data_IF_898123850816
#
_entry.id   IF_898123850816
#
_cell.length_a   1.000
_cell.length_b   1.000
_cell.length_c   1.000
_cell.angle_alpha   90.00
_cell.angle_beta   90.00
_cell.angle_gamma   90.00
#
_symmetry.space_group_name_H-M   'P 1'
#
loop_
_entity.id
_entity.type
_entity.pdbx_description
1 polymer ?
#
# COMPACT_ATOMS: atom_id res chain seq x y z
N UNK A 1 -63.40 -1.65 -25.00
CA UNK A 1 -62.23 -0.49 -24.41
C UNK A 1 -61.37 -0.78 -23.18
N UNK A 2 -61.76 -2.94 -22.50
CA UNK A 2 -60.58 -3.28 -21.29
C UNK A 2 -59.29 -3.58 -21.78
N UNK A 3 -59.19 -4.21 -22.77
CA UNK A 3 -58.00 -4.56 -22.90
C UNK A 3 -56.87 -3.88 -23.36
N UNK A 4 -56.82 -2.51 -23.93
CA UNK A 4 -56.34 -1.73 -24.29
C UNK A 4 -55.73 -0.65 -22.59
N UNK A 5 -56.49 -0.33 -21.61
CA UNK A 5 -56.34 -0.46 -20.12
C UNK A 5 -55.33 -1.39 -19.42
N UNK A 6 -55.94 -2.79 -19.84
CA UNK A 6 -55.10 -3.86 -19.32
C UNK A 6 -53.83 -4.00 -19.42
N UNK A 7 -53.44 -3.75 -20.79
CA UNK A 7 -52.12 -3.79 -21.49
C UNK A 7 -51.34 -2.28 -21.03
N UNK A 8 -51.77 -1.35 -20.95
CA UNK A 8 -51.21 -0.30 -20.67
C UNK A 8 -51.06 -0.39 -18.67
N UNK A 9 -51.98 -0.98 -18.04
CA UNK A 9 -51.72 -0.99 -16.49
C UNK A 9 -50.53 -2.63 -16.33
N UNK A 10 -50.41 -3.39 -17.10
CA UNK A 10 -49.24 -4.37 -17.36
C UNK A 10 -47.41 -4.13 -17.37
N UNK A 11 -48.30 -2.73 -18.49
CA UNK A 11 -46.80 -2.17 -19.01
C UNK A 11 -46.31 -1.14 -18.00
N UNK A 12 -46.94 -0.42 -17.56
CA UNK A 12 -46.55 0.38 -15.83
C UNK A 12 -45.99 -0.35 -15.22
N UNK A 13 -46.75 -1.54 -14.98
CA UNK A 13 -46.27 -2.43 -13.68
C UNK A 13 -45.00 -2.74 -14.00
N UNK A 14 -44.77 -3.21 -14.87
CA UNK A 14 -43.50 -4.24 -15.44
C UNK A 14 -42.26 -3.14 -15.57
N UNK A 15 -42.45 -1.22 -15.87
CA UNK A 15 -41.42 -0.32 -15.68
C UNK A 15 -41.85 -0.21 -14.30
N UNK A 16 -42.06 -0.14 -13.75
CA UNK A 16 -42.15 0.16 -11.86
C UNK A 16 -41.43 -0.77 -11.27
N UNK A 17 -41.41 -2.19 -11.83
CA UNK A 17 -40.96 -3.10 -10.69
C UNK A 17 -39.41 -3.40 -11.04
N UNK A 18 -39.22 -3.00 -12.82
CA UNK A 18 -37.70 -2.76 -13.54
C UNK A 18 -36.96 -1.42 -12.63
N UNK A 19 -37.65 -0.55 -11.81
CA UNK A 19 -37.11 0.85 -11.34
C UNK A 19 -36.31 0.59 -9.96
N UNK A 20 -37.31 -0.49 -9.38
CA UNK A 20 -36.36 -1.25 -7.85
C UNK A 20 -35.10 -1.87 -8.24
N UNK A 21 -34.60 -2.13 -9.29
CA UNK A 21 -33.12 -3.08 -10.15
C UNK A 21 -32.12 -1.98 -8.70
N UNK A 22 -31.97 -2.89 -7.75
CA UNK A 22 -30.25 -1.93 -6.74
C UNK A 22 -29.42 -1.13 -7.91
N UNK A 23 -29.34 0.58 -7.43
CA UNK A 23 -28.31 1.04 -8.43
C UNK A 23 -27.39 -0.16 -8.30
N UNK A 24 -26.45 0.05 -9.21
CA UNK A 24 -25.28 -0.48 -9.09
C UNK A 24 -24.06 0.28 -8.37
N UNK A 25 -23.54 -0.33 -7.61
CA UNK A 25 -22.63 0.70 -6.39
C UNK A 25 -21.67 1.12 -7.04
N UNK A 26 -20.83 1.75 -7.19
CA UNK A 26 -19.68 2.25 -7.18
C UNK A 26 -18.54 1.52 -6.78
N UNK A 27 -17.61 0.57 -7.48
CA UNK A 27 -16.40 -0.22 -7.29
C UNK A 27 -15.93 0.38 -5.82
N UNK A 28 -15.62 -0.35 -4.71
CA UNK A 28 -14.73 0.45 -3.58
C UNK A 28 -13.27 1.17 -4.22
N UNK A 29 -12.68 2.13 -3.16
CA UNK A 29 -11.48 2.69 -3.65
C UNK A 29 -10.40 2.72 -2.73
N UNK A 30 -9.46 2.74 -2.71
CA UNK A 30 -8.45 2.84 -2.50
C UNK A 30 -7.31 3.68 -2.38
N UNK A 31 -6.71 4.67 -1.58
CA UNK A 31 -5.50 5.62 -1.98
C UNK A 31 -4.54 5.31 -2.09
N UNK A 32 -3.32 5.22 -2.61
CA UNK A 32 -1.54 5.01 -2.55
C UNK A 32 -1.44 6.66 -1.97
N UNK A 33 -1.21 6.34 -1.21
CA UNK A 33 -0.13 7.90 -0.55
C UNK A 33 1.34 7.49 -0.89
N UNK A 34 1.94 8.06 -2.12
CA UNK A 34 3.77 7.56 -1.90
C UNK A 34 3.99 8.60 -2.63
N UNK A 35 5.40 9.05 -2.70
CA UNK A 35 6.45 10.17 -2.91
C UNK A 35 6.17 9.95 -4.94
N UNK A 36 5.40 10.05 -5.79
CA UNK A 36 5.68 9.95 -7.54
C UNK A 36 6.35 11.07 -7.92
N UNK A 37 6.61 12.18 -7.48
CA UNK A 37 7.31 13.46 -7.62
C UNK A 37 9.21 13.51 -6.24
N UNK A 38 9.92 14.37 -7.05
CA UNK A 38 10.97 14.67 -6.03
C UNK A 38 12.05 13.29 -6.21
N UNK A 39 12.87 13.64 -4.74
CA UNK A 39 13.96 12.39 -4.54
C UNK A 39 13.54 11.03 -4.22
N UNK A 40 12.35 11.00 -3.67
CA UNK A 40 11.78 9.64 -3.22
C UNK A 40 10.75 8.83 -4.50
N UNK A 41 10.94 9.19 -5.54
CA UNK A 41 9.65 9.33 -6.64
C UNK A 41 10.23 7.74 -6.84
N UNK A 42 10.92 6.72 -7.10
CA UNK A 42 11.24 5.53 -7.13
C UNK A 42 10.10 4.95 -6.03
N UNK A 43 9.81 4.99 -4.80
CA UNK A 43 8.86 4.33 -4.26
C UNK A 43 7.65 4.61 -4.85
N UNK A 44 7.21 5.54 -5.29
CA UNK A 44 5.81 5.27 -5.48
C UNK A 44 5.26 4.69 -7.22
N UNK A 45 6.36 4.45 -8.06
CA UNK A 45 6.33 3.87 -9.01
C UNK A 45 7.20 2.26 -9.03
N UNK A 46 7.80 1.85 -7.47
CA UNK A 46 7.74 0.78 -7.11
C UNK A 46 6.77 0.09 -6.38
N UNK A 47 5.83 0.63 -5.78
CA UNK A 47 4.82 0.42 -5.40
C UNK A 47 3.52 -0.32 -6.13
N UNK A 48 3.39 1.07 -6.84
CA UNK A 48 1.96 1.47 -7.75
C UNK A 48 1.51 -0.03 -8.55
N UNK A 49 2.45 -0.19 -9.12
CA UNK A 49 2.14 -1.37 -10.31
C UNK A 49 1.79 -2.62 -9.36
N UNK A 50 3.07 -3.15 -8.62
CA UNK A 50 2.99 -4.11 -7.80
C UNK A 50 1.78 -4.55 -7.40
N UNK A 51 0.79 -2.86 -6.62
CA UNK A 51 0.06 -2.99 -5.53
C UNK A 51 -1.38 -2.97 -6.65
N UNK A 52 -1.37 -2.59 -8.19
CA UNK A 52 -2.34 -2.91 -8.72
C UNK A 52 -2.27 -4.32 -9.31
N UNK A 53 -0.91 -5.36 -9.55
CA UNK A 53 -0.80 -6.24 -10.13
C UNK A 53 -1.95 -7.44 -8.73
N UNK A 54 -1.47 -7.19 -7.62
CA UNK A 54 -2.11 -8.02 -6.72
C UNK A 54 -3.52 -7.53 -6.10
N UNK A 55 -3.99 -6.52 -6.45
CA UNK A 55 -5.39 -6.21 -6.68
C UNK A 55 -6.17 -7.02 -7.77
N UNK A 56 -5.51 -7.14 -8.78
CA UNK A 56 -5.96 -8.37 -9.93
C UNK A 56 -6.12 -9.07 -9.84
N UNK A 57 -4.96 -9.72 -9.50
CA UNK A 57 -4.34 -11.18 -9.21
C UNK A 57 -5.61 -11.68 -7.74
N UNK A 58 -6.00 -10.67 -7.15
CA UNK A 58 -7.54 -11.08 -5.88
C UNK A 58 -8.52 -11.25 -6.30
N UNK A 59 -8.80 -10.83 -7.99
CA UNK A 59 -9.71 -10.92 -8.50
C UNK A 59 -10.88 -9.37 -8.38
N UNK A 60 -10.17 -8.53 -6.97
CA UNK A 60 -11.17 -7.52 -7.05
C UNK A 60 -11.16 -6.37 -7.73
N UNK A 61 -12.60 -5.87 -8.14
CA UNK A 61 -12.79 -4.19 -9.12
C UNK A 61 -12.67 -3.49 -8.40
N UNK A 62 -11.37 -3.07 -6.88
CA UNK A 62 -11.21 -2.29 -6.16
C UNK A 62 -10.34 -1.19 -7.07
N UNK A 63 -10.48 0.15 -7.22
CA UNK A 63 -9.79 0.91 -7.72
C UNK A 63 -8.88 1.91 -6.69
N UNK A 64 -7.69 1.70 -7.27
CA UNK A 64 -6.63 2.28 -6.43
C UNK A 64 -6.25 3.83 -7.12
N UNK A 65 -6.65 5.02 -6.45
CA UNK A 65 -6.42 5.97 -6.69
C UNK A 65 -4.84 6.78 -6.06
N UNK A 66 -4.17 6.62 -7.00
CA UNK A 66 -2.34 7.13 -6.87
C UNK A 66 -2.75 8.92 -6.28
N UNK A 67 -1.96 9.10 -5.20
CA UNK A 67 -1.92 10.26 -4.42
C UNK A 67 -0.41 10.63 -4.38
N UNK A 68 -0.12 11.58 -4.95
CA UNK A 68 1.67 12.13 -4.50
C UNK A 68 1.50 12.92 -3.46
N UNK A 69 2.14 12.77 -2.40
CA UNK A 69 2.64 13.40 -0.88
C UNK A 69 3.94 13.87 -1.11
N UNK A 70 4.85 13.96 -2.44
CA UNK A 70 6.16 14.80 -2.08
C UNK A 70 6.32 16.05 -1.68
N UNK A 71 5.17 16.73 -1.85
CA UNK A 71 4.74 18.06 -0.78
C UNK A 71 3.28 18.02 -1.11
N UNK A 72 3.33 19.06 0.77
CA UNK A 72 2.01 19.00 0.92
C UNK A 72 1.08 17.72 1.72
N UNK A 73 1.95 16.88 2.08
CA UNK A 73 1.67 15.77 2.65
C UNK A 73 0.49 15.36 3.25
N UNK A 74 0.58 16.47 4.12
CA UNK A 74 -1.14 16.57 5.10
C UNK A 74 -2.27 16.89 4.55
N UNK A 75 -1.87 17.80 4.01
CA UNK A 75 -3.22 18.20 2.91
C UNK A 75 -3.47 17.29 1.95
N UNK A 76 -2.53 16.65 1.00
CA UNK A 76 -2.96 15.61 0.44
C UNK A 76 -3.82 14.74 1.12
N UNK A 77 -3.50 14.01 2.46
CA UNK A 77 -4.24 13.13 3.40
C UNK A 77 -5.26 13.63 3.88
N UNK A 78 -5.34 14.94 3.84
CA UNK A 78 -6.84 15.54 4.23
C UNK A 78 -7.66 15.60 3.54
N UNK A 79 -7.43 15.86 1.78
CA UNK A 79 -8.03 15.86 0.87
C UNK A 79 -8.79 13.96 0.69
N UNK A 80 -7.68 12.83 0.51
CA UNK A 80 -8.28 11.82 0.35
C UNK A 80 -9.37 11.40 1.70
N UNK A 81 -8.93 12.05 2.87
CA UNK A 81 -9.97 11.28 4.31
C UNK A 81 -11.43 12.34 3.66
N UNK A 82 -11.19 13.14 3.12
CA UNK A 82 -12.49 13.85 2.93
C UNK A 82 -13.48 13.34 1.68
N UNK A 83 -12.46 12.04 0.96
CA UNK A 83 -13.57 11.02 -0.22
C UNK A 83 -14.01 9.98 0.24
N UNK A 84 -15.61 10.01 0.96
CA UNK A 84 -15.94 8.53 1.40
C UNK A 84 -15.75 7.50 0.47
N UNK A 85 -15.60 7.62 -0.59
CA UNK A 85 -15.58 6.26 -1.24
C UNK A 85 -14.32 5.79 -1.14
N UNK A 86 -13.21 5.86 -0.56
CA UNK A 86 -12.00 6.18 0.01
C UNK A 86 -12.05 5.42 1.23
N UNK A 87 -11.91 3.39 1.30
CA UNK A 87 -12.51 2.81 2.13
C UNK A 87 -10.94 2.60 3.07
N UNK A 88 -9.86 2.58 2.20
CA UNK A 88 -8.78 2.00 3.22
C UNK A 88 -7.30 3.12 2.48
N UNK A 89 -6.40 2.63 2.62
CA UNK A 89 -5.07 3.64 2.53
C UNK A 89 -4.13 2.70 2.75
N UNK A 90 -3.05 2.72 1.04
CA UNK A 90 -2.02 2.36 1.38
C UNK A 90 -0.52 3.59 1.45
N UNK A 91 -0.11 3.07 2.35
CA UNK A 91 1.15 4.26 2.39
C UNK A 91 2.47 3.75 2.18
N UNK A 92 3.39 4.36 1.67
CA UNK A 92 4.63 3.97 1.56
C UNK A 92 5.83 5.48 1.70
N UNK A 93 6.88 5.71 1.59
CA UNK A 93 8.19 6.74 1.95
C UNK A 93 8.08 7.55 3.38
N UNK A 94 9.00 8.40 3.69
CA UNK A 94 9.38 9.15 4.39
C UNK A 94 8.74 9.89 4.78
N UNK A 95 7.47 10.40 4.27
CA UNK A 95 6.74 11.35 4.67
C UNK A 95 5.63 11.11 5.67
N UNK A 96 5.75 9.78 5.35
CA UNK A 96 4.58 9.03 6.84
C UNK A 96 4.93 9.14 8.47
N UNK A 97 6.27 9.64 8.49
CA UNK A 97 6.97 10.32 9.78
C UNK A 97 5.91 11.38 10.37
N UNK A 98 5.65 12.32 9.35
CA UNK A 98 5.06 13.09 10.32
C UNK A 98 3.60 13.16 10.54
N UNK A 99 3.59 13.61 11.99
CA UNK A 99 2.33 13.23 12.37
C UNK A 99 1.25 13.64 11.79
N UNK A 100 1.05 14.66 10.95
CA UNK A 100 0.07 15.35 10.75
C UNK A 100 -0.72 14.43 9.35
N UNK A 101 -0.13 13.93 8.87
CA UNK A 101 -0.36 13.39 7.25
C UNK A 101 -0.66 11.85 7.71
N UNK A 102 -0.22 11.23 9.06
CA UNK A 102 -1.36 9.80 8.92
C UNK A 102 -2.61 10.60 10.02
N UNK A 103 -2.42 11.38 10.97
CA UNK A 103 -3.73 11.84 11.83
C UNK A 103 -4.64 12.37 10.62
N UNK A 104 -4.15 12.73 9.65
CA UNK A 104 -5.56 13.12 8.80
C UNK A 104 -6.35 12.71 8.22
N UNK A 105 -5.94 10.93 8.26
CA UNK A 105 -6.45 9.65 8.11
C UNK A 105 -7.25 8.53 9.34
N UNK A 106 -7.08 9.72 10.33
CA UNK A 106 -7.99 9.30 11.81
C UNK A 106 -9.47 8.34 10.86
N UNK A 107 -9.76 6.91 11.38
CA UNK A 107 -10.60 6.44 11.08
C UNK A 107 -10.38 5.56 9.74
N UNK A 108 -9.75 6.23 9.04
CA UNK A 108 -9.80 4.62 7.59
C UNK A 108 -8.13 3.85 7.96
N UNK A 109 -8.51 2.59 7.88
CA UNK A 109 -7.72 2.09 7.65
C UNK A 109 -6.58 1.96 7.00
N UNK A 110 -5.02 2.15 7.75
CA UNK A 110 -4.20 2.42 7.00
C UNK A 110 -3.19 1.22 6.36
N UNK A 111 -2.79 0.63 5.65
CA UNK A 111 -1.62 -0.23 5.44
C UNK A 111 -0.31 0.71 4.96
N UNK A 112 0.48 0.35 6.43
CA UNK A 112 2.28 1.03 6.04
C UNK A 112 2.69 0.30 5.25
N UNK A 113 3.79 0.42 3.91
CA UNK A 113 4.72 -0.38 3.49
C UNK A 113 5.72 -0.39 4.23
N UNK A 114 5.97 -1.48 5.07
CA UNK A 114 7.19 -1.21 5.86
C UNK A 114 6.62 -0.69 7.29
N UNK A 115 7.83 0.65 7.74
CA UNK A 115 7.93 1.06 9.01
C UNK A 115 7.20 2.62 8.96
N UNK A 116 8.70 2.95 7.70
CA UNK A 116 8.93 4.47 8.14
C UNK A 116 9.00 5.35 8.87
N UNK A 117 9.22 4.97 10.42
CA UNK A 117 8.89 5.21 11.57
C UNK A 117 7.72 6.48 11.14
N UNK A 118 6.60 5.36 11.29
CA UNK A 118 5.37 6.44 10.84
C UNK A 118 4.63 6.16 12.24
N UNK A 119 3.64 7.16 12.83
CA UNK A 119 3.36 6.53 14.17
C UNK A 119 1.93 5.99 14.18
N UNK A 120 1.73 5.18 15.57
CA UNK A 120 0.32 4.28 15.56
C UNK A 120 -0.45 4.70 15.96
N UNK A 121 -1.29 4.20 15.32
CA UNK A 121 -2.70 4.22 16.00
C UNK A 121 -3.41 3.07 15.22
N UNK A 122 -4.52 3.04 16.45
CA UNK A 122 -5.67 2.23 15.96
C UNK A 122 -6.20 1.30 14.55
N UNK A 123 -6.28 2.51 13.78
CA UNK A 123 -6.46 1.82 12.69
C UNK A 123 -4.86 1.80 11.17
N UNK A 124 -4.03 2.05 11.91
CA UNK A 124 -2.56 2.08 11.05
C UNK A 124 -2.23 0.34 11.30
N UNK A 125 -1.71 0.25 9.89
CA UNK A 125 -1.41 -1.42 10.18
C UNK A 125 0.07 -1.65 9.03
N UNK A 126 1.21 -1.87 9.98
CA UNK A 126 2.36 -1.79 9.44
C UNK A 126 2.91 -3.22 8.97
N UNK A 127 3.45 -3.44 7.52
CA UNK A 127 3.42 -4.69 6.82
C UNK A 127 5.03 -4.72 7.57
N UNK A 128 5.39 -4.87 8.58
CA UNK A 128 6.49 -4.89 9.29
C UNK A 128 6.44 -5.58 10.46
N UNK A 129 7.24 -6.01 11.28
CA UNK A 129 8.06 -6.75 12.54
C UNK A 129 7.32 -5.49 13.54
N UNK A 130 6.63 -5.70 15.00
CA UNK A 130 6.33 -5.11 16.24
C UNK A 130 7.89 -4.64 16.53
N UNK A 131 9.02 -5.40 15.86
CA UNK A 131 10.32 -4.99 16.69
C UNK A 131 11.12 -4.31 16.08
N UNK A 132 11.00 -3.80 14.75
CA UNK A 132 11.25 -3.06 14.08
C UNK A 132 11.40 -1.51 14.38
N UNK A 133 10.48 -1.05 15.10
CA UNK A 133 10.67 0.16 15.91
C UNK A 133 11.76 0.32 16.85
N UNK A 134 12.41 -1.12 16.86
CA UNK A 134 13.70 -0.92 18.00
C UNK A 134 14.90 -1.11 17.72
N UNK A 135 15.02 -1.36 15.92
CA UNK A 135 16.15 -1.80 15.48
C UNK A 135 16.64 -0.59 14.84
N UNK A 136 18.24 -0.07 15.09
CA UNK A 136 18.76 1.35 14.41
C UNK A 136 19.12 0.66 13.42
N UNK A 137 18.60 1.48 12.20
CA UNK A 137 19.44 1.02 10.98
C UNK A 137 20.59 1.07 10.96
N UNK A 138 21.35 0.43 10.53
CA UNK A 138 22.99 -0.07 10.87
C UNK A 138 23.53 0.35 9.84
N UNK A 139 24.65 1.86 10.10
CA UNK A 139 24.98 2.63 8.72
C UNK A 139 26.49 2.95 9.35
N UNK A 140 27.21 2.52 8.50
CA UNK A 140 28.87 2.54 8.40
C UNK A 140 28.78 3.60 7.21
N UNK A 141 28.28 5.07 7.43
CA UNK A 141 29.16 6.06 6.40
C UNK A 141 30.55 6.27 6.74
N UNK A 142 31.25 6.74 5.76
CA UNK A 142 32.86 6.94 5.89
C UNK A 142 33.06 8.01 5.38
N UNK A 143 31.97 8.93 4.95
CA UNK A 143 31.56 10.45 4.62
C UNK A 143 30.19 11.19 4.18
N UNK A 144 30.09 12.05 4.83
CA UNK A 144 28.98 12.85 4.73
C UNK A 144 27.99 12.60 5.83
N UNK A 145 27.99 13.29 7.21
CA UNK A 145 26.87 13.47 8.38
C UNK A 145 25.27 13.31 7.35
N UNK A 146 24.87 12.52 7.54
CA UNK A 146 23.11 12.34 7.26
C UNK A 146 22.87 12.58 8.49
N UNK A 147 22.45 13.86 8.54
CA UNK A 147 21.75 14.35 9.67
C UNK A 147 20.48 13.67 10.49
N UNK A 148 20.40 12.36 10.08
CA UNK A 148 19.25 11.70 10.35
C UNK A 148 19.92 10.49 11.08
N UNK A 149 20.45 10.36 12.15
CA UNK A 149 20.98 8.98 13.04
C UNK A 149 19.86 8.45 13.83
N UNK A 150 18.42 8.82 12.73
CA UNK A 150 17.56 8.11 13.87
C UNK A 150 16.62 7.24 12.78
N UNK A 151 17.38 7.07 11.89
CA UNK A 151 16.41 6.16 10.40
C UNK A 151 16.37 4.79 11.05
N UNK A 152 15.56 4.00 10.72
CA UNK A 152 14.74 2.98 11.65
C UNK A 152 13.98 2.05 10.06
N UNK A 153 14.37 0.53 10.46
CA UNK A 153 14.05 -0.50 9.41
C UNK A 153 15.03 -0.38 8.12
N UNK A 154 15.35 0.83 7.45
CA UNK A 154 16.57 0.92 6.47
C UNK A 154 15.89 1.15 5.37
N UNK A 155 14.69 1.09 4.84
CA UNK A 155 13.99 1.38 3.92
C UNK A 155 14.22 2.37 2.92
N UNK A 156 14.42 3.30 3.39
CA UNK A 156 15.45 4.41 2.64
C UNK A 156 16.93 4.03 2.07
N UNK A 157 17.50 2.91 2.47
CA UNK A 157 18.82 2.45 1.87
C UNK A 157 18.83 1.51 1.15
N UNK A 158 17.93 1.26 0.75
CA UNK A 158 17.15 0.44 -0.12
C UNK A 158 17.15 1.13 -1.42
N UNK A 159 17.07 1.96 -1.37
CA UNK A 159 16.71 2.87 -2.88
C UNK A 159 18.07 2.91 -3.59
N UNK A 160 17.54 3.09 -4.87
CA UNK A 160 19.07 3.31 -6.25
C UNK A 160 19.29 4.16 -5.53
N UNK A 161 18.33 5.95 -5.67
CA UNK A 161 18.70 6.98 -5.84
C UNK A 161 20.06 6.82 -4.67
N UNK A 162 19.47 6.51 -3.05
CA UNK A 162 20.85 5.95 -2.10
C UNK A 162 22.11 5.62 -2.28
N UNK A 163 22.02 5.01 -3.03
CA UNK A 163 23.29 4.03 -3.45
C UNK A 163 24.08 4.88 -4.42
N UNK A 164 23.38 5.40 -5.18
CA UNK A 164 23.82 6.63 -6.38
C UNK A 164 24.70 7.83 -6.15
N UNK A 165 24.22 8.39 -4.59
CA UNK A 165 24.71 9.41 -3.72
C UNK A 165 25.70 8.60 -2.87
N UNK A 166 25.59 7.79 -2.69
CA UNK A 166 26.91 7.09 -1.62
C UNK A 166 26.79 5.79 -1.73
N UNK A 167 27.81 6.22 -2.99
CA UNK A 167 28.78 5.03 -3.44
C UNK A 167 29.70 4.37 -2.52
N UNK A 168 29.88 4.35 -1.69
CA UNK A 168 30.92 4.12 -0.46
C UNK A 168 30.38 3.95 0.54
N UNK A 169 28.60 3.97 1.13
CA UNK A 169 27.75 3.13 1.87
C UNK A 169 28.12 1.75 1.76
N UNK A 170 28.35 1.33 2.70
CA UNK A 170 27.53 -0.47 2.78
C UNK A 170 26.34 -0.36 4.06
N UNK A 171 25.58 0.48 3.78
CA UNK A 171 24.23 -0.18 4.42
C UNK A 171 23.77 -1.71 5.25
N UNK A 172 23.23 -2.06 6.11
CA UNK A 172 22.53 -3.14 6.26
C UNK A 172 21.08 -2.78 6.43
N UNK A 173 20.04 -3.36 5.35
CA UNK A 173 18.82 -3.32 5.73
C UNK A 173 17.98 -4.45 5.93
N UNK A 174 16.82 -4.03 7.06
CA UNK A 174 16.13 -5.06 7.63
C UNK A 174 14.86 -4.81 7.27
N UNK A 175 13.97 -5.72 6.28
CA UNK A 175 12.75 -5.69 6.03
C UNK A 175 11.52 -6.76 5.96
N UNK A 176 10.43 -6.75 5.79
CA UNK A 176 9.57 -7.93 5.40
C UNK A 176 9.59 -8.14 4.59
N UNK A 177 10.03 -7.58 3.36
CA UNK A 177 10.56 -7.25 2.14
C UNK A 177 11.34 -8.67 1.53
N UNK A 178 10.84 -9.58 0.73
CA UNK A 178 11.63 -10.51 -0.09
C UNK A 178 11.78 -9.73 -1.86
N UNK A 179 13.12 -9.45 -2.58
CA UNK A 179 13.19 -9.20 -3.38
C UNK A 179 12.44 -10.10 -4.52
N UNK A 180 11.76 -9.31 -5.34
CA UNK A 180 11.25 -9.77 -6.36
C UNK A 180 11.75 -10.92 -7.26
N UNK A 181 11.43 -12.55 -7.65
CA UNK A 181 11.82 -13.36 -8.36
C UNK A 181 11.51 -12.61 -9.98
N UNK A 182 12.54 -13.20 -10.60
CA UNK A 182 12.16 -13.20 -12.01
C UNK A 182 10.90 -13.19 -12.23
N UNK A 183 9.99 -14.20 -11.61
CA UNK A 183 8.56 -14.67 -12.17
C UNK A 183 7.47 -13.52 -11.84
N UNK A 184 7.82 -13.14 -10.70
CA UNK A 184 7.06 -11.81 -9.86
C UNK A 184 7.60 -10.39 -10.94
N UNK A 185 8.38 -10.66 -11.20
CA UNK A 185 9.22 -9.28 -11.87
C UNK A 185 8.44 -9.28 -13.18
N UNK A 186 8.53 -9.99 -14.06
CA UNK A 186 7.93 -9.74 -15.54
C UNK A 186 6.79 -9.57 -15.26
N UNK A 187 5.84 -10.27 -14.42
CA UNK A 187 4.57 -10.09 -14.36
C UNK A 187 4.48 -8.37 -14.27
N UNK A 188 4.60 -7.82 -13.19
CA UNK A 188 4.93 -6.31 -12.75
C UNK A 188 5.45 -5.68 -14.11
N UNK A 189 6.36 -5.76 -14.76
CA UNK A 189 6.83 -5.17 -15.76
C UNK A 189 5.68 -5.04 -16.62
N UNK A 190 5.30 -6.50 -17.04
CA UNK A 190 4.15 -7.08 -18.47
C UNK A 190 2.93 -6.15 -17.97
N UNK A 191 2.61 -5.92 -16.30
CA UNK A 191 1.37 -4.93 -16.03
C UNK A 191 1.33 -3.40 -16.40
N UNK A 192 2.14 -2.97 -17.06
CA UNK A 192 1.85 -1.67 -17.82
C UNK A 192 2.58 -1.01 -18.51
N UNK A 193 2.70 0.34 -19.09
CA UNK A 193 3.87 0.56 -19.85
C UNK A 193 4.76 1.58 -19.36
N UNK A 194 6.14 1.63 -19.49
CA UNK A 194 6.85 1.71 -19.06
C UNK A 194 7.02 1.59 -17.36
N UNK A 195 6.90 0.50 -17.03
CA UNK A 195 6.87 -0.62 -15.49
C UNK A 195 8.63 -0.34 -15.15
N UNK A 196 9.15 0.27 -14.40
CA UNK A 196 10.31 -0.17 -13.62
C UNK A 196 10.67 -1.39 -13.44
N UNK A 197 11.82 -1.63 -13.38
CA UNK A 197 12.37 -3.18 -12.63
C UNK A 197 12.45 -3.07 -11.26
N UNK A 198 10.79 -3.98 -10.97
CA UNK A 198 10.43 -3.58 -9.27
C UNK A 198 11.71 -4.40 -8.43
N UNK A 199 11.41 -3.22 -7.27
CA UNK A 199 11.83 -3.70 -5.95
C UNK A 199 11.61 -4.39 -4.96
N UNK A 200 12.16 -4.01 -3.39
CA UNK A 200 11.95 -4.73 -2.38
C UNK A 200 10.23 -4.01 -1.89
N UNK A 201 10.03 -2.65 -1.97
CA UNK A 201 8.57 -2.60 -1.97
C UNK A 201 7.85 -2.73 -2.97
N UNK A 202 8.14 -3.16 -3.91
CA UNK A 202 7.07 -4.30 -5.00
C UNK A 202 6.32 -5.13 -4.26
N UNK A 203 7.25 -6.20 -3.74
CA UNK A 203 7.07 -7.52 -3.05
C UNK A 203 5.86 -7.24 -1.92
N UNK A 204 5.86 -6.20 -0.85
CA UNK A 204 5.14 -5.70 0.06
C UNK A 204 3.64 -5.12 -0.53
N UNK A 205 4.03 -3.93 -1.92
CA UNK A 205 2.68 -3.40 -2.58
C UNK A 205 2.03 -4.60 -3.00
N UNK A 206 2.33 -5.72 -3.97
CA UNK A 206 1.64 -6.91 -4.22
C UNK A 206 0.78 -7.28 -2.88
N UNK A 207 1.62 -7.98 -1.84
CA UNK A 207 0.92 -8.64 -1.01
C UNK A 207 -0.11 -7.56 -0.37
N UNK A 208 0.17 -6.49 -0.10
CA UNK A 208 -0.70 -5.51 0.00
C UNK A 208 -2.01 -5.38 -0.84
N UNK A 209 -1.91 -5.74 -2.24
CA UNK A 209 -3.13 -5.44 -3.14
C UNK A 209 -3.89 -6.49 -3.03
N UNK A 210 -2.92 -7.61 -2.71
CA UNK A 210 -3.57 -9.30 -2.78
C UNK A 210 -4.72 -9.64 -1.73
N UNK A 211 -3.81 -8.81 0.21
CA UNK A 211 -4.90 -8.54 1.28
C UNK A 211 -6.04 -7.42 0.99
N UNK A 212 -5.72 -6.45 0.43
CA UNK A 212 -7.16 -5.56 0.24
C UNK A 212 -8.07 -5.65 -0.75
N UNK A 213 -7.23 -6.73 -1.95
CA UNK A 213 -8.72 -7.18 -2.41
C UNK A 213 -9.67 -8.20 -2.13
N UNK A 214 -8.66 -9.05 -0.98
CA UNK A 214 -9.77 -9.85 -0.16
C UNK A 214 -10.49 -9.27 0.54
N UNK A 215 -9.84 -8.53 1.35
CA UNK A 215 -10.61 -7.77 2.76
C UNK A 215 -11.80 -7.03 2.44
N UNK A 216 -11.88 -6.01 1.34
CA UNK A 216 -12.63 -5.45 0.98
C UNK A 216 -13.94 -6.10 0.30
N UNK A 217 -13.88 -7.09 -0.02
CA UNK A 217 -14.86 -7.91 -0.66
C UNK A 217 -16.37 -7.87 0.17
N UNK A 218 -17.22 -7.09 -0.76
CA UNK A 218 -18.46 -7.05 -0.22
C UNK A 218 -18.36 -5.63 1.46
N UNK A 219 -17.33 -5.03 1.62
CA UNK A 219 -17.33 -3.91 2.51
C UNK A 219 -18.02 -2.49 1.50
N UNK A 220 -18.39 -1.94 2.27
CA UNK A 220 -19.08 -0.67 1.77
C UNK A 220 -18.75 0.92 2.82
N UNK A 221 -18.17 0.49 3.75
CA UNK A 221 -18.15 1.69 4.86
C UNK A 221 -16.29 1.46 5.54
N UNK A 222 -15.87 2.79 5.87
CA UNK A 222 -14.55 2.67 6.40
C UNK A 222 -14.69 2.13 7.92
N UNK A 223 -16.05 1.70 8.22
CA UNK A 223 -16.02 1.24 9.81
C UNK A 223 -15.78 -0.32 9.57
N UNK A 224 -16.58 -0.73 8.33
CA UNK A 224 -16.88 -2.16 8.24
C UNK A 224 -15.19 -2.60 7.39
N UNK A 225 -14.60 -1.85 6.58
CA UNK A 225 -13.14 -1.90 6.43
C UNK A 225 -12.34 -2.10 7.43
N UNK A 226 -12.09 -1.38 8.18
CA UNK A 226 -11.46 -1.25 9.92
C UNK A 226 -11.58 -2.57 10.04
N UNK A 227 -12.77 -3.04 10.10
CA UNK A 227 -13.38 -4.16 11.07
C UNK A 227 -12.70 -6.02 9.80
N UNK A 228 -12.69 -5.74 8.26
CA UNK A 228 -12.36 -6.74 7.92
C UNK A 228 -10.51 -6.40 7.39
N UNK A 229 -10.12 -5.36 7.66
CA UNK A 229 -8.96 -5.04 7.14
C UNK A 229 -8.62 -5.90 9.11
N UNK A 230 -8.58 -5.66 10.42
CA UNK A 230 -7.75 -5.97 11.32
C UNK A 230 -8.51 -7.68 11.27
N UNK A 231 -8.85 -8.49 10.87
CA UNK A 231 -9.29 -9.88 11.10
C UNK A 231 -8.87 -10.58 9.79
N UNK A 232 -8.81 -9.98 8.77
CA UNK A 232 -8.47 -10.33 7.28
C UNK A 232 -6.85 -11.52 7.35
N UNK A 233 -7.04 -12.56 7.10
CA UNK A 233 -5.63 -13.07 6.57
C UNK A 233 -5.42 -13.49 4.93
N UNK A 234 -4.24 -13.41 4.64
CA UNK A 234 -4.25 -13.27 3.22
C UNK A 234 -2.86 -14.44 2.63
N UNK A 235 -2.65 -15.69 2.29
CA UNK A 235 -0.88 -15.81 1.71
C UNK A 235 -0.50 -14.98 0.54
N UNK A 236 0.13 -14.21 0.67
CA UNK A 236 0.85 -14.04 -0.74
C UNK A 236 2.58 -14.11 -0.80
N UNK A 237 3.05 -13.55 -1.42
CA UNK A 237 4.49 -13.69 -1.97
C UNK A 237 5.55 -13.66 -0.79
N UNK A 238 5.70 -12.69 0.31
CA UNK A 238 6.37 -12.73 1.63
C UNK A 238 5.71 -13.88 2.17
N UNK A 239 4.90 -14.64 2.27
CA UNK A 239 3.96 -15.39 3.30
C UNK A 239 2.61 -14.91 3.97
N UNK A 240 2.53 -15.51 4.63
CA UNK A 240 1.03 -14.92 5.46
C UNK A 240 0.74 -13.79 5.56
N UNK A 241 0.10 -12.83 5.34
CA UNK A 241 -0.31 -11.56 5.87
C UNK A 241 -1.80 -11.59 6.69
N UNK A 242 -1.11 -11.09 8.07
CA UNK A 242 -2.39 -10.56 8.85
C UNK A 242 -1.88 -10.15 10.05
N UNK A 243 -2.51 -9.17 10.63
CA UNK A 243 -2.38 -8.25 11.95
C UNK A 243 -2.31 -8.59 13.41
N UNK A 244 -1.75 -8.15 14.03
CA UNK A 244 -1.95 -8.52 15.55
C UNK A 244 -1.59 -6.77 16.44
N UNK A 245 -1.96 -6.04 16.53
CA UNK A 245 -2.27 -5.26 17.37
C UNK A 245 -1.38 -4.05 16.43
N UNK A 246 -1.57 -4.00 15.23
CA UNK A 246 -1.81 -3.17 14.16
C UNK A 246 -0.35 -3.56 13.65
N UNK A 247 0.61 -4.48 13.67
CA UNK A 247 1.73 -5.16 13.29
C UNK A 247 1.16 -6.43 12.35
N UNK A 248 2.18 -6.45 11.29
CA UNK A 248 2.05 -7.88 10.38
C UNK A 248 2.56 -9.46 11.59
N UNK A 249 1.69 -10.34 11.75
CA UNK A 249 1.68 -11.22 12.73
C UNK A 249 2.98 -12.33 11.71
N UNK A 250 3.84 -12.35 12.78
CA UNK A 250 4.86 -13.28 12.33
C UNK A 250 5.77 -12.92 10.99
N UNK A 251 5.60 -11.87 10.74
CA UNK A 251 6.28 -11.06 9.80
C UNK A 251 7.58 -11.71 9.49
N UNK A 252 8.30 -11.82 8.49
CA UNK A 252 9.27 -12.66 7.86
C UNK A 252 10.24 -10.99 8.26
N UNK A 253 11.85 -11.69 8.62
CA UNK A 253 13.03 -10.80 8.82
C UNK A 253 14.04 -10.87 7.90
N UNK A 254 14.26 -9.70 7.20
CA UNK A 254 15.18 -10.07 5.71
C UNK A 254 15.82 -9.22 5.75
N UNK A 255 17.68 -9.60 6.12
CA UNK A 255 18.78 -8.63 6.17
C UNK A 255 19.16 -8.28 4.71
N UNK A 256 19.32 -7.31 4.42
CA UNK A 256 20.09 -6.94 2.64
C UNK A 256 21.55 -6.08 2.62
N UNK A 257 22.57 -6.06 2.83
CA UNK A 257 23.48 -5.73 2.21
C UNK A 257 23.46 -4.73 1.09
N UNK A 258 23.78 -3.56 0.90
CA UNK A 258 23.84 -2.60 -0.03
C UNK A 258 25.13 -2.59 -0.55
N UNK A 259 25.66 -3.15 -1.97
CA UNK A 259 26.86 -2.99 -2.67
C UNK A 259 26.43 -2.06 -4.58
N UNK A 260 26.75 -0.50 -4.17
CA UNK A 260 26.53 0.59 -5.25
C UNK A 260 25.01 -0.35 -5.29
N UNK A 261 23.93 0.03 -6.28
CA UNK A 261 22.46 -0.04 -6.55
C UNK A 261 22.35 -1.85 -5.62
N UNK A 262 23.27 -2.57 -5.81
CA UNK A 262 22.44 -4.00 -5.42
C UNK A 262 22.33 -4.14 -4.50
N UNK A 263 21.21 -5.16 -4.08
CA UNK A 263 20.94 -5.44 -2.70
C UNK A 263 21.11 -7.19 -2.47
N UNK A 264 21.67 -7.84 -1.44
CA UNK A 264 22.26 -9.06 -1.33
C UNK A 264 21.66 -9.83 -0.28
N UNK A 265 20.88 -10.46 -0.31
CA UNK A 265 20.76 -11.05 1.14
C UNK A 265 21.43 -11.54 2.13
N UNK A 266 21.58 -11.32 3.63
CA UNK A 266 22.27 -11.59 4.59
C UNK A 266 21.98 -12.46 5.21
N UNK A 267 22.82 -13.80 5.65
CA UNK A 267 22.37 -15.03 5.88
C UNK A 267 21.97 -14.84 7.80
#
# INVERSE_FOLDING_TARGET
>A
MGARRIVLAALAAVLLLAACAPARQPPPRVALLAPFEGRYREIGYDVLYALRLGLADSGSDVIVNAVDISREADLRASAVASDPAILAVIAAGPQLADTAVLGALHGIPTIVLGDWDAPHDPAIFFMAPSQTSTIPAVVALDTYHWDDDDARGGDVFALREFARLNPNADPEVIISAALPDEALSQRIQASGLFVPEPRLHASLAYDAGLFLGGALTGVHTRTDALDAVSRHETTGYNGTLAFDHGWWRNAPIRRYRVSGEMLTPVD
#
